data_IF_584929433566
#
_entry.id   IF_584929433566
#
_cell.length_a   1.000
_cell.length_b   1.000
_cell.length_c   1.000
_cell.angle_alpha   90.00
_cell.angle_beta   90.00
_cell.angle_gamma   90.00
#
_symmetry.space_group_name_H-M   'P 1'
#
loop_
_entity.id
_entity.type
_entity.pdbx_description
1 polymer ?
#
# COMPACT_ATOMS: atom_id res chain seq x y z
N UNK A 1 -32.43 8.01 -8.05
CA UNK A 1 -31.90 7.81 -6.86
C UNK A 1 -31.99 6.03 -7.38
N UNK A 2 -31.38 5.62 -7.06
CA UNK A 2 -30.90 4.03 -7.24
C UNK A 2 -29.14 3.82 -6.47
N UNK A 3 -29.06 3.91 -5.06
CA UNK A 3 -27.93 3.41 -4.36
C UNK A 3 -27.32 1.67 -4.99
N UNK A 4 -26.73 1.85 -6.02
CA UNK A 4 -26.50 0.41 -6.37
C UNK A 4 -25.24 0.05 -4.88
N UNK A 5 -26.28 -1.08 -4.16
CA UNK A 5 -25.12 -1.60 -3.34
C UNK A 5 -23.82 -2.49 -4.08
N UNK A 6 -23.09 -2.27 -4.40
CA UNK A 6 -21.43 -2.94 -4.91
C UNK A 6 -21.50 -3.26 -3.43
N UNK A 7 -21.34 -4.97 -3.31
CA UNK A 7 -20.71 -5.77 -2.52
C UNK A 7 -19.35 -6.06 -3.09
N UNK A 8 -18.47 -5.88 -1.89
CA UNK A 8 -16.89 -5.77 -2.55
C UNK A 8 -17.07 -7.52 -2.68
N UNK A 9 -16.64 -7.33 -3.71
CA UNK A 9 -15.70 -9.11 -3.83
C UNK A 9 -14.72 -9.21 -3.20
N UNK A 10 -14.45 -9.36 -1.79
CA UNK A 10 -13.03 -9.72 -0.96
C UNK A 10 -12.50 -10.56 -2.12
N UNK A 11 -11.61 -10.33 -2.25
CA UNK A 11 -10.99 -11.26 -3.79
C UNK A 11 -10.47 -12.97 -2.87
N UNK A 12 -10.93 -13.94 -3.52
CA UNK A 12 -10.86 -14.96 -2.77
C UNK A 12 -9.75 -15.53 -2.11
N UNK A 13 -9.73 -15.33 -1.08
CA UNK A 13 -8.43 -16.28 -0.28
C UNK A 13 -8.39 -17.53 -0.62
N UNK A 14 -7.51 -18.64 -0.24
CA UNK A 14 -7.52 -19.99 -0.60
C UNK A 14 -9.01 -20.45 0.13
N UNK A 15 -9.53 -21.44 -0.43
CA UNK A 15 -10.46 -22.13 -0.36
C UNK A 15 -10.25 -22.70 1.18
N UNK A 16 -11.41 -22.42 1.45
CA UNK A 16 -11.53 -23.30 3.07
C UNK A 16 -11.88 -22.81 3.94
N UNK A 17 -10.99 -21.61 4.37
CA UNK A 17 -11.34 -20.80 5.82
C UNK A 17 -11.24 -19.34 5.81
N UNK A 18 -11.74 -18.83 4.81
CA UNK A 18 -12.35 -17.69 4.36
C UNK A 18 -13.73 -17.16 4.14
N UNK A 19 -14.79 -18.27 3.83
CA UNK A 19 -15.89 -17.87 3.73
C UNK A 19 -16.60 -17.26 5.23
N UNK A 20 -15.99 -17.77 6.42
CA UNK A 20 -16.26 -16.50 7.62
C UNK A 20 -15.92 -15.49 8.00
N UNK A 21 -14.70 -15.40 7.72
CA UNK A 21 -14.23 -13.79 7.34
C UNK A 21 -14.67 -12.66 6.26
N UNK A 22 -15.06 -13.19 5.28
CA UNK A 22 -15.84 -12.45 4.20
C UNK A 22 -16.72 -12.14 4.82
N UNK A 23 -17.76 -12.57 5.54
CA UNK A 23 -19.13 -12.84 6.11
C UNK A 23 -19.30 -11.38 7.25
N UNK A 24 -17.80 -11.54 8.16
CA UNK A 24 -17.37 -10.50 9.28
C UNK A 24 -17.00 -9.65 8.96
N UNK A 25 -16.36 -9.47 7.65
CA UNK A 25 -15.65 -8.04 7.10
C UNK A 25 -16.54 -6.93 6.50
N UNK A 26 -17.60 -7.73 5.62
CA UNK A 26 -18.56 -7.08 5.12
C UNK A 26 -19.30 -6.13 6.11
N UNK A 27 -19.36 -5.91 6.90
CA UNK A 27 -20.11 -5.54 8.35
C UNK A 27 -19.20 -4.47 9.46
N UNK A 28 -18.04 -4.77 8.64
CA UNK A 28 -16.54 -4.29 10.25
C UNK A 28 -16.18 -2.97 9.11
N UNK A 29 -15.98 -1.68 9.80
CA UNK A 29 -15.85 -0.79 9.65
C UNK A 29 -14.28 -0.90 9.20
N UNK A 30 -13.59 -1.32 7.89
CA UNK A 30 -12.42 -1.33 7.72
C UNK A 30 -11.48 -0.33 8.16
N UNK A 31 -12.04 0.87 8.86
CA UNK A 31 -10.97 2.31 9.20
C UNK A 31 -10.59 1.89 10.43
N UNK A 32 -10.89 0.54 11.07
CA UNK A 32 -10.47 0.50 12.80
C UNK A 32 -9.73 -0.44 12.64
N UNK A 33 -8.39 -0.42 13.51
CA UNK A 33 -7.25 -1.04 13.90
C UNK A 33 -7.53 -2.06 14.30
N UNK A 34 -8.52 -2.36 15.57
CA UNK A 34 -8.64 -3.70 16.16
C UNK A 34 -9.24 -4.82 15.14
N UNK A 35 -10.00 -4.61 13.74
CA UNK A 35 -9.94 -5.58 12.85
C UNK A 35 -8.42 -5.91 12.06
N UNK A 36 -8.03 -4.95 11.96
CA UNK A 36 -6.54 -5.23 10.99
C UNK A 36 -5.60 -6.21 12.74
N UNK A 37 -5.62 -5.78 13.53
CA UNK A 37 -4.97 -6.13 15.09
C UNK A 37 -5.11 -7.48 14.84
N UNK A 38 -6.53 -8.21 14.72
CA UNK A 38 -7.01 -9.33 14.57
C UNK A 38 -6.41 -10.04 13.32
N UNK A 39 -6.77 -9.70 11.92
CA UNK A 39 -6.14 -10.00 10.96
C UNK A 39 -5.19 -10.51 11.00
N UNK A 40 -4.26 -10.04 11.25
CA UNK A 40 -2.88 -10.02 11.30
C UNK A 40 -2.14 -10.69 12.07
N UNK A 41 -2.81 -11.02 12.99
CA UNK A 41 -2.31 -12.05 14.41
C UNK A 41 -2.75 -13.54 13.80
N UNK A 42 -4.02 -14.06 13.16
CA UNK A 42 -4.69 -15.01 12.26
C UNK A 42 -2.83 -15.94 12.12
N UNK A 43 -2.67 -17.12 12.96
CA UNK A 43 -1.85 -17.64 12.29
C UNK A 43 -1.72 -18.42 10.87
N UNK A 44 -0.99 -17.81 10.14
CA UNK A 44 -0.90 -18.32 8.19
C UNK A 44 -0.72 -19.88 8.34
N UNK A 45 -1.31 -20.65 7.34
CA UNK A 45 -0.73 -22.08 7.29
C UNK A 45 0.07 -22.03 5.93
N UNK A 46 1.36 -22.95 5.99
CA UNK A 46 2.26 -23.28 5.47
C UNK A 46 3.41 -21.89 5.17
N UNK A 47 3.65 -21.81 3.81
CA UNK A 47 4.90 -20.83 3.39
C UNK A 47 4.90 -19.70 3.20
N UNK A 48 3.43 -19.12 3.17
CA UNK A 48 2.67 -18.06 2.90
C UNK A 48 3.04 -16.86 4.06
N UNK A 49 3.85 -16.03 4.22
CA UNK A 49 4.07 -15.29 5.52
C UNK A 49 3.62 -14.03 5.22
N UNK A 50 2.93 -13.46 4.30
CA UNK A 50 2.38 -12.13 3.62
C UNK A 50 0.87 -12.35 3.71
N UNK A 51 0.00 -11.05 3.97
CA UNK A 51 -1.21 -11.15 3.24
C UNK A 51 -0.89 -9.93 2.38
N UNK A 52 -1.69 -10.11 0.81
CA UNK A 52 -2.13 -9.08 -0.04
C UNK A 52 -3.05 -9.05 -0.35
N UNK A 53 -3.46 -7.38 0.31
CA UNK A 53 -4.76 -6.84 0.25
C UNK A 53 -5.02 -6.34 -1.59
N UNK A 54 -5.69 -7.13 -2.35
CA UNK A 54 -5.83 -6.80 -3.84
C UNK A 54 -4.73 -8.12 -4.45
N UNK A 55 -2.86 -7.26 -4.37
CA UNK A 55 -1.94 -8.30 -5.39
C UNK A 55 -0.92 -8.09 -4.65
N UNK A 56 0.06 -8.62 -4.82
CA UNK A 56 1.35 -8.47 -4.20
C UNK A 56 2.56 -7.54 -5.49
N UNK A 57 3.72 -7.84 -4.83
CA UNK A 57 4.65 -6.93 -5.71
C UNK A 57 4.97 -7.47 -6.96
N UNK A 58 4.75 -8.81 -7.27
CA UNK A 58 4.97 -9.33 -8.74
C UNK A 58 4.21 -8.78 -9.94
N UNK A 59 2.72 -8.72 -9.47
CA UNK A 59 1.73 -7.82 -10.22
C UNK A 59 2.06 -6.56 -10.86
N UNK A 60 2.96 -5.80 -9.95
CA UNK A 60 2.69 -4.29 -10.28
C UNK A 60 4.69 -3.93 -10.29
N UNK A 61 5.39 -4.61 -10.23
CA UNK A 61 7.42 -4.75 -10.19
C UNK A 61 7.11 -3.73 -11.77
N UNK A 62 6.63 -4.59 -12.48
CA UNK A 62 6.83 -3.73 -14.42
C UNK A 62 6.05 -2.40 -13.94
N UNK A 63 5.06 -1.72 -13.53
CA UNK A 63 5.28 -0.58 -13.70
C UNK A 63 5.71 0.45 -12.22
N UNK A 64 6.89 -0.22 -10.92
CA UNK A 64 7.09 0.25 -10.55
C UNK A 64 8.17 0.59 -10.33
N UNK A 65 9.15 -0.23 -11.27
CA UNK A 65 10.67 -0.36 -11.22
C UNK A 65 11.36 0.84 -12.46
N UNK A 66 10.30 0.46 -13.45
CA UNK A 66 10.94 2.16 -14.50
C UNK A 66 10.50 3.13 -14.00
N UNK A 67 9.24 3.70 -12.66
CA UNK A 67 9.39 4.76 -11.83
C UNK A 67 10.61 5.32 -10.70
N UNK A 68 11.18 4.12 -10.17
CA UNK A 68 12.18 4.03 -9.57
C UNK A 68 13.91 4.65 -10.31
N UNK A 69 13.40 3.95 -11.59
CA UNK A 69 14.39 4.28 -12.43
C UNK A 69 14.14 5.71 -12.87
N UNK A 70 13.57 6.32 -13.11
CA UNK A 70 13.24 7.89 -13.24
C UNK A 70 13.79 8.49 -12.41
N UNK A 71 13.23 8.15 -10.78
CA UNK A 71 13.36 9.05 -10.41
C UNK A 71 14.78 9.11 -9.36
N UNK A 72 16.25 7.75 -10.40
CA UNK A 72 17.36 7.81 -9.42
C UNK A 72 17.53 9.39 -9.87
N UNK A 73 18.44 9.49 -8.85
CA UNK A 73 19.87 10.65 -8.29
C UNK A 73 21.04 10.09 -7.90
N UNK A 74 21.88 10.91 -7.43
CA UNK A 74 22.79 10.78 -6.65
C UNK A 74 22.78 9.69 -5.55
N UNK A 75 21.41 10.09 -4.72
CA UNK A 75 20.80 8.91 -3.83
C UNK A 75 19.77 8.38 -3.49
N UNK A 76 19.82 7.02 -3.37
CA UNK A 76 19.19 6.13 -3.72
C UNK A 76 17.39 6.69 -3.76
N UNK A 77 16.42 6.44 -4.36
CA UNK A 77 15.22 6.94 -4.11
C UNK A 77 14.56 6.47 -3.11
N UNK A 78 13.70 7.13 -2.58
CA UNK A 78 13.29 6.95 -1.39
C UNK A 78 11.49 6.25 -1.29
N UNK A 79 11.05 4.99 -0.92
CA UNK A 79 9.94 4.54 -1.24
C UNK A 79 9.26 4.63 -0.03
N UNK A 80 7.82 5.06 0.12
CA UNK A 80 6.75 5.11 1.45
C UNK A 80 5.79 4.34 0.82
N UNK A 81 5.56 3.53 1.66
CA UNK A 81 4.32 2.58 1.58
C UNK A 81 3.32 2.64 2.90
N UNK A 82 2.34 3.67 2.31
CA UNK A 82 1.44 3.62 3.39
C UNK A 82 0.14 2.69 3.75
N UNK A 83 0.45 2.21 5.28
CA UNK A 83 -0.83 0.72 5.37
C UNK A 83 -0.35 -0.15 4.68
N UNK A 84 1.30 -0.38 4.66
CA UNK A 84 1.85 -1.90 4.08
C UNK A 84 1.33 -2.98 4.71
N UNK A 85 0.49 -2.97 5.82
CA UNK A 85 0.12 -4.23 6.33
C UNK A 85 1.64 -5.26 6.60
N UNK A 86 0.53 -6.36 6.33
CA UNK A 86 1.80 -7.81 6.15
C UNK A 86 1.88 -8.30 4.46
N UNK A 87 2.04 -6.85 3.68
CA UNK A 87 1.78 -7.41 2.37
C UNK A 87 3.58 -7.86 2.13
N UNK A 88 3.49 -8.07 0.90
CA UNK A 88 5.08 -8.53 0.22
C UNK A 88 5.49 -7.04 -0.46
N UNK A 89 4.71 -6.14 -0.55
CA UNK A 89 5.02 -4.88 -2.04
C UNK A 89 6.31 -4.14 -1.83
N UNK A 90 6.69 -3.96 -0.17
CA UNK A 90 7.99 -3.44 0.74
C UNK A 90 8.87 -4.53 0.26
N UNK A 91 8.71 -5.60 0.57
CA UNK A 91 9.65 -6.98 0.86
C UNK A 91 9.97 -7.65 -0.63
N UNK A 92 9.40 -7.07 -1.80
CA UNK A 92 9.36 -7.18 -3.10
C UNK A 92 10.32 -6.54 -3.37
N UNK A 93 10.16 -5.12 -3.20
CA UNK A 93 10.62 -4.02 -3.46
C UNK A 93 12.78 -4.05 -2.91
N UNK A 94 12.35 -4.16 -1.77
CA UNK A 94 13.80 -4.44 -1.25
C UNK A 94 14.35 -5.74 -1.69
N UNK A 95 13.91 -6.77 -2.00
CA UNK A 95 14.66 -8.36 -2.54
C UNK A 95 14.80 -8.16 -3.64
N UNK A 96 14.23 -7.36 -4.56
CA UNK A 96 14.16 -7.75 -5.99
C UNK A 96 14.67 -6.45 -6.71
N UNK A 97 14.61 -5.37 -6.63
CA UNK A 97 15.01 -4.82 -7.32
C UNK A 97 16.36 -4.51 -7.24
N UNK A 98 16.89 -4.37 -8.58
CA UNK A 98 18.22 -4.76 -8.83
C UNK A 98 18.65 -3.34 -8.37
N UNK A 99 18.17 -1.91 -7.96
CA UNK A 99 18.87 -0.72 -8.28
C UNK A 99 18.86 -0.67 -6.52
N UNK A 100 19.52 0.51 -6.27
CA UNK A 100 19.34 0.95 -4.50
C UNK A 100 18.25 1.61 -4.19
N UNK A 101 17.49 0.99 -3.33
CA UNK A 101 16.20 1.93 -2.72
C UNK A 101 15.99 1.77 -1.52
N UNK A 102 15.13 2.85 -0.83
CA UNK A 102 15.15 2.80 0.57
C UNK A 102 13.77 3.16 0.98
N UNK A 103 13.43 1.84 1.37
CA UNK A 103 11.85 1.63 1.43
C UNK A 103 11.60 1.67 2.72
N UNK A 104 10.53 2.50 3.17
CA UNK A 104 9.65 2.84 4.64
C UNK A 104 8.35 2.10 4.33
N UNK A 105 8.11 1.10 4.57
CA UNK A 105 6.47 0.80 5.16
C UNK A 105 6.04 1.27 6.78
N UNK A 106 4.63 1.98 6.14
CA UNK A 106 4.56 2.05 7.39
C UNK A 106 2.57 1.85 7.64
N UNK A 107 1.97 1.49 9.11
CA UNK A 107 1.21 0.93 9.02
C UNK A 107 0.87 1.47 11.11
N UNK A 108 -0.31 1.34 11.28
CA UNK A 108 -0.90 1.47 12.51
C UNK A 108 -1.18 0.60 13.49
N UNK A 109 -1.09 -0.69 12.77
CA UNK A 109 -0.96 -1.91 13.18
C UNK A 109 0.38 -2.41 14.04
N UNK A 110 0.37 -2.24 15.11
CA UNK A 110 1.78 -3.23 16.03
C UNK A 110 1.97 -4.46 15.23
N UNK A 111 0.44 -4.89 15.74
CA UNK A 111 0.89 -6.47 15.08
C UNK A 111 1.45 -6.74 13.94
N UNK A 112 1.39 -5.72 12.52
CA UNK A 112 1.57 -6.13 10.79
C UNK A 112 3.01 -5.63 10.92
N UNK A 113 2.94 -4.86 11.76
CA UNK A 113 4.90 -4.50 12.13
C UNK A 113 6.01 -5.37 12.82
N UNK A 114 5.03 -5.91 13.90
CA UNK A 114 5.62 -6.90 15.13
C UNK A 114 5.95 -8.77 13.46
N UNK A 115 5.18 -8.66 13.02
CA UNK A 115 5.29 -9.45 11.80
C UNK A 115 6.31 -9.05 10.86
N UNK A 116 6.59 -7.83 10.33
CA UNK A 116 7.58 -7.80 8.95
C UNK A 116 8.61 -7.35 9.64
N UNK A 117 8.97 -6.68 10.40
CA UNK A 117 10.50 -6.36 11.41
C UNK A 117 11.21 -8.45 11.42
N UNK A 118 9.73 -9.23 12.46
CA UNK A 118 10.53 -10.53 12.45
C UNK A 118 10.67 -11.00 10.65
N UNK A 119 10.03 -10.92 10.05
CA UNK A 119 10.46 -11.12 8.24
C UNK A 119 11.77 -10.86 8.41
N UNK A 120 11.66 -9.83 8.29
CA UNK A 120 13.12 -8.60 7.98
C UNK A 120 14.46 -9.31 8.74
N UNK A 121 14.21 -9.63 9.89
CA UNK A 121 15.54 -10.14 10.54
C UNK A 121 15.38 -11.34 10.83
N UNK A 122 14.69 -11.94 10.04
CA UNK A 122 15.06 -13.61 10.30
C UNK A 122 14.23 -14.27 11.41
N UNK A 123 13.38 -13.74 12.27
CA UNK A 123 12.87 -14.54 13.76
C UNK A 123 12.42 -15.72 13.27
N UNK A 124 12.12 -16.58 14.18
CA UNK A 124 11.59 -17.87 14.48
C UNK A 124 12.84 -18.94 13.75
N UNK A 125 14.27 -18.90 13.74
CA UNK A 125 14.80 -19.41 12.97
C UNK A 125 14.96 -19.69 11.35
N UNK A 126 14.41 -18.08 11.07
CA UNK A 126 14.39 -18.02 9.04
C UNK A 126 15.91 -17.61 9.05
N UNK A 127 16.14 -17.79 7.52
CA UNK A 127 17.52 -16.59 7.39
C UNK A 127 16.75 -15.12 6.90
N UNK A 128 17.21 -13.93 7.42
CA UNK A 128 17.08 -12.57 7.42
C UNK A 128 16.73 -12.40 5.46
N UNK A 129 15.68 -11.24 5.23
CA UNK A 129 16.00 -11.04 3.95
C UNK A 129 17.29 -10.12 3.53
N UNK A 130 17.36 -10.82 2.06
CA UNK A 130 18.62 -10.28 1.83
C UNK A 130 18.28 -9.00 0.71
N UNK A 131 18.94 -7.80 0.74
CA UNK A 131 18.66 -6.86 0.16
C UNK A 131 19.23 -7.70 -2.07
N UNK A 132 17.92 -6.92 -2.73
CA UNK A 132 18.24 -6.86 -4.18
C UNK A 132 19.64 -6.36 -4.76
N UNK A 133 19.94 -5.37 -3.95
CA UNK A 133 21.20 -4.24 -3.97
C UNK A 133 21.34 -3.95 -2.84
N UNK A 134 23.12 -4.11 -2.57
CA UNK A 134 23.84 -4.24 -1.33
C UNK A 134 23.22 -2.67 -0.33
N UNK A 135 23.13 -1.36 -1.51
CA UNK A 135 22.90 -0.20 -0.64
C UNK A 135 21.41 -0.33 -0.49
N UNK A 136 20.24 -1.01 -0.86
CA UNK A 136 19.09 -1.06 -0.01
C UNK A 136 18.63 -0.84 0.88
N UNK A 137 17.89 -0.36 1.73
CA UNK A 137 17.42 -0.25 2.77
C UNK A 137 15.72 -0.61 3.42
N UNK A 138 15.26 -1.42 4.26
CA UNK A 138 13.93 -1.67 4.26
C UNK A 138 13.73 -1.02 5.55
N UNK A 139 12.77 -0.68 5.81
CA UNK A 139 12.09 -0.29 7.57
C UNK A 139 10.76 -0.15 7.63
N UNK A 140 10.11 -1.06 8.43
CA UNK A 140 8.97 -0.95 9.13
C UNK A 140 8.85 0.19 10.24
N UNK A 141 7.88 1.52 10.45
CA UNK A 141 7.61 2.09 11.63
C UNK A 141 5.84 2.35 12.05
N UNK A 142 5.64 2.42 13.22
CA UNK A 142 3.96 2.34 13.71
C UNK A 142 3.87 3.57 12.94
N UNK A 143 3.15 4.27 12.64
CA UNK A 143 2.28 5.72 12.03
C UNK A 143 0.95 5.45 11.55
N UNK A 144 0.12 6.35 11.89
CA UNK A 144 -1.18 6.58 11.18
C UNK A 144 -0.76 7.10 10.11
N UNK A 145 -1.34 6.87 8.82
CA UNK A 145 -1.36 7.26 7.31
C UNK A 145 -2.01 8.75 7.15
N UNK A 146 -2.75 9.02 8.38
CA UNK A 146 -3.79 10.12 8.74
C UNK A 146 -2.92 11.18 9.04
N UNK A 147 -1.88 10.82 9.29
CA UNK A 147 -0.40 11.62 10.69
C UNK A 147 0.55 10.82 10.40
N UNK A 148 1.11 11.80 9.24
CA UNK A 148 2.94 10.92 8.95
C UNK A 148 3.95 12.24 9.53
N UNK A 149 3.39 13.34 9.70
CA UNK A 149 4.82 14.04 10.36
C UNK A 149 5.41 13.34 11.59
N UNK A 150 5.24 12.45 12.44
CA UNK A 150 6.59 11.77 13.46
C UNK A 150 7.69 11.05 12.55
N UNK A 151 6.86 10.52 11.23
CA UNK A 151 7.75 9.75 10.86
C UNK A 151 8.51 9.94 9.55
N UNK A 152 7.78 10.94 8.94
CA UNK A 152 7.85 11.06 7.07
C UNK A 152 8.16 12.59 6.91
N UNK A 153 8.97 13.37 7.01
CA UNK A 153 9.22 14.50 6.65
C UNK A 153 8.75 15.52 5.41
N UNK A 154 8.28 16.20 4.91
CA UNK A 154 7.79 16.93 4.04
C UNK A 154 8.73 16.61 2.45
N UNK A 155 8.28 16.52 1.34
CA UNK A 155 8.67 16.50 0.59
C UNK A 155 10.06 15.21 0.08
N UNK A 156 10.32 14.37 1.15
CA UNK A 156 11.31 13.25 1.46
C UNK A 156 11.33 12.01 0.60
N UNK A 157 10.18 11.95 0.12
CA UNK A 157 9.99 10.68 -0.98
C UNK A 157 9.54 10.10 -2.49
N UNK A 158 10.00 9.85 -3.17
CA UNK A 158 10.41 9.50 -4.63
C UNK A 158 8.83 9.31 -5.14
N UNK A 159 8.36 8.01 -4.21
CA UNK A 159 7.32 7.35 -4.63
C UNK A 159 6.40 6.81 -3.22
N UNK A 160 5.68 7.31 -3.38
CA UNK A 160 4.37 6.80 -2.32
C UNK A 160 3.46 5.84 -2.84
N UNK A 161 3.05 4.97 -2.46
CA UNK A 161 2.23 3.99 -2.35
C UNK A 161 1.56 3.62 -1.28
N UNK A 162 -0.15 3.49 -1.71
CA UNK A 162 -0.89 3.19 -1.17
C UNK A 162 -2.10 1.88 -1.78
N UNK A 163 -1.44 1.41 -1.14
CA UNK A 163 -2.66 -0.26 -2.10
C UNK A 163 -3.78 -0.68 -0.29
N UNK A 164 -5.15 0.11 -1.45
CA UNK A 164 -6.20 -0.12 -0.07
C UNK A 164 -6.25 0.52 1.21
N UNK A 165 -5.14 1.16 1.34
CA UNK A 165 -5.56 2.17 2.72
C UNK A 165 -6.49 3.10 2.25
N UNK A 166 -6.46 3.89 1.17
CA UNK A 166 -7.88 4.74 1.35
C UNK A 166 -8.53 4.34 0.88
N UNK A 167 -8.69 3.14 0.31
CA UNK A 167 -10.53 2.05 0.78
C UNK A 167 -10.98 1.84 1.60
N UNK A 168 -10.01 1.16 2.67
CA UNK A 168 -10.23 1.24 4.15
C UNK A 168 -10.44 2.61 4.80
N UNK A 169 -9.48 3.40 4.87
CA UNK A 169 -10.37 4.91 5.53
C UNK A 169 -11.25 5.45 5.07
N UNK A 170 -11.84 5.18 3.93
CA UNK A 170 -12.72 6.00 3.31
C UNK A 170 -14.07 5.17 3.76
N UNK A 171 -14.31 3.84 4.30
CA UNK A 171 -15.36 3.01 4.94
C UNK A 171 -15.76 4.06 6.29
N UNK A 172 -14.67 4.78 6.73
CA UNK A 172 -15.03 5.91 8.08
C UNK A 172 -15.09 7.25 7.81
N UNK A 173 -15.07 7.26 6.40
CA UNK A 173 -15.78 8.83 5.96
C UNK A 173 -14.54 9.36 5.01
N UNK A 174 -14.89 9.86 3.62
CA UNK A 174 -14.13 10.60 3.39
C UNK A 174 -12.97 11.84 4.11
N UNK A 175 -13.96 12.56 4.85
CA UNK A 175 -12.52 13.33 5.92
C UNK A 175 -11.13 13.14 6.24
N UNK A 176 -11.10 11.38 6.60
CA UNK A 176 -9.98 10.89 6.73
C UNK A 176 -9.32 10.60 5.01
N UNK A 177 -10.19 10.10 4.70
CA UNK A 177 -9.34 9.33 3.59
C UNK A 177 -8.62 10.94 2.82
N UNK A 178 -9.59 11.92 2.31
CA UNK A 178 -8.75 13.35 2.23
C UNK A 178 -7.52 13.82 3.17
N UNK A 179 -7.13 13.74 4.32
CA UNK A 179 -6.52 14.01 5.41
C UNK A 179 -5.38 12.32 4.45
N UNK A 180 -5.30 11.71 4.66
CA UNK A 180 -4.36 10.64 4.04
C UNK A 180 -3.95 10.94 2.62
N UNK A 181 -4.46 11.11 1.77
CA UNK A 181 -4.17 12.18 0.90
C UNK A 181 -3.51 12.92 1.05
N UNK A 182 -3.80 13.99 1.85
CA UNK A 182 -2.76 15.65 2.01
C UNK A 182 -1.52 15.25 2.68
N UNK A 183 -1.56 14.23 3.83
CA UNK A 183 -0.44 13.70 4.01
C UNK A 183 1.00 12.96 2.95
N UNK A 184 -0.30 12.29 2.26
CA UNK A 184 0.67 10.99 0.93
C UNK A 184 1.15 12.52 0.35
N UNK A 185 0.45 13.98 -0.21
CA UNK A 185 1.26 14.78 -0.79
C UNK A 185 2.01 15.97 -0.18
N UNK A 186 2.26 15.70 0.66
CA UNK A 186 2.88 16.34 1.91
C UNK A 186 4.26 16.28 1.83
N UNK A 187 3.97 14.59 2.04
CA UNK A 187 5.67 13.90 2.30
C UNK A 187 6.50 13.87 0.54
N UNK A 188 5.45 13.65 -0.01
CA UNK A 188 5.72 13.51 -1.92
C UNK A 188 6.91 14.87 -2.28
N UNK A 189 8.06 14.71 -2.63
CA UNK A 189 8.84 15.32 -3.45
C UNK A 189 8.50 15.78 -4.46
N UNK A 190 8.61 17.07 -4.96
CA UNK A 190 8.41 17.42 -5.93
C UNK A 190 8.09 17.21 -7.61
N UNK A 191 9.50 16.13 -7.76
CA UNK A 191 9.24 15.35 -8.70
C UNK A 191 8.39 13.59 -8.31
N UNK A 192 8.13 13.19 -7.35
CA UNK A 192 7.41 12.66 -7.22
C UNK A 192 6.31 12.14 -7.77
N UNK A 193 6.21 9.98 -7.34
CA UNK A 193 4.52 9.98 -7.86
C UNK A 193 4.18 9.48 -6.45
N UNK A 194 2.83 9.68 -6.59
CA UNK A 194 1.82 9.04 -5.41
C UNK A 194 1.47 8.07 -6.13
N UNK A 195 1.15 6.53 -5.78
CA UNK A 195 0.15 6.05 -6.71
C UNK A 195 -0.67 4.85 -5.59
N UNK A 196 -2.18 5.35 -5.98
CA UNK A 196 -3.16 4.35 -5.13
C UNK A 196 -3.43 3.23 -6.31
N UNK A 197 -3.20 2.16 -5.23
CA UNK A 197 -4.06 0.97 -6.17
C UNK A 197 -5.52 0.30 -5.72
N UNK A 198 -6.18 0.56 -6.44
CA UNK A 198 -7.52 0.53 -5.72
C UNK A 198 -8.10 -0.68 -6.98
N UNK A 199 -9.64 -1.44 -6.57
CA UNK A 199 -10.53 -2.12 -7.22
C UNK A 199 -11.97 -0.83 -7.54
N UNK A 200 -11.90 0.27 -6.98
CA UNK A 200 -12.84 1.15 -7.48
C UNK A 200 -12.84 1.87 -8.98
N UNK A 201 -14.08 2.00 -9.47
CA UNK A 201 -13.78 2.36 -11.10
C UNK A 201 -13.55 3.85 -10.72
N UNK A 202 -13.02 4.39 -12.39
CA UNK A 202 -12.37 5.52 -12.00
C UNK A 202 -13.54 6.12 -12.15
N UNK A 203 -14.64 6.68 -12.37
CA UNK A 203 -15.43 7.37 -12.71
C UNK A 203 -15.96 7.34 -11.16
N UNK A 204 -15.68 6.76 -10.15
CA UNK A 204 -15.77 7.10 -8.68
C UNK A 204 -14.46 7.74 -7.94
N UNK A 205 -13.59 7.25 -8.47
CA UNK A 205 -12.13 7.47 -7.89
C UNK A 205 -11.69 8.68 -8.33
N UNK A 206 -11.79 9.32 -9.75
CA UNK A 206 -11.30 10.20 -10.11
C UNK A 206 -12.01 11.62 -9.47
N UNK A 207 -12.95 12.04 -9.58
CA UNK A 207 -13.40 13.09 -9.12
C UNK A 207 -12.86 13.58 -7.08
N UNK A 208 -12.91 12.04 -6.31
CA UNK A 208 -12.09 12.44 -5.38
C UNK A 208 -10.59 13.13 -5.27
N UNK A 209 -10.61 12.12 -6.05
CA UNK A 209 -8.55 12.46 -6.10
C UNK A 209 -8.18 13.51 -6.73
N UNK A 210 -8.85 14.47 -8.01
CA UNK A 210 -8.82 15.53 -8.21
C UNK A 210 -9.13 16.79 -7.65
N UNK A 211 -10.35 16.41 -7.09
CA UNK A 211 -10.39 17.91 -5.63
C UNK A 211 -9.37 17.50 -4.66
N UNK A 212 -8.65 16.59 -4.26
CA UNK A 212 -8.17 16.69 -3.09
C UNK A 212 -6.46 16.53 -3.39
N UNK A 213 -6.59 16.35 -4.79
CA UNK A 213 -4.90 17.10 -5.44
C UNK A 213 -4.89 17.99 -5.93
N UNK A 214 -5.89 19.23 -5.89
CA UNK A 214 -5.84 20.61 -6.92
C UNK A 214 -4.01 20.63 -6.80
N UNK A 215 -3.71 20.73 -8.26
CA UNK A 215 -2.89 21.36 -8.69
C UNK A 215 -1.97 20.25 -9.28
N UNK A 216 -2.19 19.22 -8.77
CA UNK A 216 -1.64 17.97 -9.59
C UNK A 216 -1.99 17.43 -10.52
N UNK A 217 -1.18 16.77 -11.55
CA UNK A 217 -2.19 15.93 -12.83
C UNK A 217 -2.12 14.72 -12.25
N UNK A 218 -3.74 14.21 -12.74
CA UNK A 218 -3.86 12.66 -12.12
C UNK A 218 -4.20 11.96 -12.91
N UNK A 219 -3.50 10.63 -13.25
CA UNK A 219 -3.58 9.37 -14.46
C UNK A 219 -4.38 8.45 -14.14
N UNK A 220 -4.95 7.55 -14.53
CA UNK A 220 -5.39 6.06 -14.01
C UNK A 220 -4.67 5.32 -15.48
N UNK A 221 -4.18 3.73 -15.33
CA UNK A 221 -4.09 3.12 -15.67
C UNK A 221 -4.48 1.45 -15.02
N UNK A 222 -4.98 1.28 -15.97
CA UNK A 222 -5.58 -0.37 -15.87
C UNK A 222 -5.42 -1.49 -15.44
N UNK A 223 -5.27 -2.32 -14.56
CA UNK A 223 -3.91 -3.10 -14.07
C UNK A 223 -4.83 -4.95 -14.30
N UNK A 224 -3.92 -5.99 -14.29
CA UNK A 224 -4.63 -7.11 -14.12
C UNK A 224 -5.42 -7.65 -15.94
N UNK A 225 -6.42 -8.41 -16.11
CA UNK A 225 -7.09 -8.86 -14.56
C UNK A 225 -6.41 -9.93 -13.68
N UNK A 226 -6.49 -9.63 -12.38
CA UNK A 226 -5.95 -10.36 -11.83
C UNK A 226 -6.56 -11.32 -11.30
N UNK A 227 -6.83 -12.49 -11.31
CA UNK A 227 -7.77 -13.60 -10.62
C UNK A 227 -9.08 -13.13 -10.94
N UNK A 228 -9.42 -12.39 -12.53
CA UNK A 228 -10.35 -12.09 -12.34
C UNK A 228 -11.47 -11.22 -12.30
N UNK A 229 -10.20 -10.15 -11.48
CA UNK A 229 -10.59 -8.36 -10.91
C UNK A 229 -9.67 -7.72 -11.69
N UNK A 230 -10.27 -6.58 -12.18
CA UNK A 230 -9.42 -6.14 -12.80
C UNK A 230 -9.66 -4.73 -11.74
N UNK A 231 -8.34 -4.40 -11.96
CA UNK A 231 -7.66 -3.22 -11.10
C UNK A 231 -7.28 -1.56 -11.41
N UNK A 232 -7.08 -0.68 -10.74
CA UNK A 232 -6.55 0.14 -11.42
C UNK A 232 -5.35 1.10 -10.20
N UNK A 233 -4.28 1.76 -11.04
CA UNK A 233 -3.50 2.65 -10.78
C UNK A 233 -3.59 3.91 -10.85
N UNK A 234 -3.73 4.78 -9.62
CA UNK A 234 -4.24 6.01 -9.99
C UNK A 234 -2.66 7.02 -9.82
N UNK A 235 -2.27 7.16 -10.87
CA UNK A 235 -1.17 8.17 -10.88
C UNK A 235 -1.08 9.38 -10.17
N UNK A 236 -0.80 10.55 -9.19
CA UNK A 236 -0.85 11.87 -8.93
C UNK A 236 0.68 12.18 -8.76
N UNK A 237 0.91 13.63 -9.40
CA UNK A 237 1.81 13.87 -9.99
C UNK A 237 2.14 15.47 -9.82
N UNK A 238 3.40 16.01 -9.85
CA UNK A 238 3.29 17.63 -9.38
C UNK A 238 3.08 17.58 -10.99
N UNK A 239 2.40 18.93 -11.33
CA UNK A 239 2.61 19.62 -12.46
C UNK A 239 3.95 20.29 -12.53
N UNK A 240 4.48 20.36 -14.07
CA UNK A 240 6.02 21.04 -13.98
C UNK A 240 5.59 22.16 -14.51
#
# INVERSE_FOLDING_TARGET
MAALRRTLHVASLAAGTHRALAGSLADSCLADRCLWDKLHAQPRQGSVRTFDWFFGYEEVQGLLLPLLQEARSACPPRVLDVGCGTSNLCTGLYTKCPHPVDVLGVDFSPVALAHMNSLLEGGQGQTPLSPGHLASRLHFMQADAQNLEPVAPSGSFQLVLDKGTWDAVARGGLPGAYKLLSECLRVLSPQGTLIQFSDEDPDVRLPCLEQGSRGWAVTVQELGPFRGITYFAYMVRGCN
#
